data_IF_567903805883
#
_entry.id   IF_567903805883
#
_cell.length_a   1.000
_cell.length_b   1.000
_cell.length_c   1.000
_cell.angle_alpha   90.00
_cell.angle_beta   90.00
_cell.angle_gamma   90.00
#
_symmetry.space_group_name_H-M   'P 1'
#
loop_
_entity.id
_entity.type
_entity.pdbx_description
1 polymer ?
#
# COMPACT_ATOMS: atom_id res chain seq x y z
N UNK A 1 35.13 -18.15 35.65
CA UNK A 1 34.15 -17.29 34.28
C UNK A 1 34.02 -18.22 32.91
N UNK A 2 32.84 -18.55 32.52
CA UNK A 2 32.76 -19.57 31.39
C UNK A 2 33.04 -18.73 30.31
N UNK A 3 33.24 -19.09 29.27
CA UNK A 3 33.62 -18.47 27.57
C UNK A 3 32.47 -18.75 27.19
N UNK A 4 31.82 -17.54 26.77
CA UNK A 4 30.65 -17.60 25.69
C UNK A 4 31.38 -18.59 24.69
N UNK A 5 30.70 -19.42 23.94
CA UNK A 5 30.59 -20.51 23.01
C UNK A 5 30.59 -19.74 21.79
N UNK A 6 31.37 -19.48 20.89
CA UNK A 6 32.07 -18.87 19.75
C UNK A 6 30.10 -19.09 18.56
N UNK A 7 29.33 -18.10 18.56
CA UNK A 7 28.65 -18.13 17.31
C UNK A 7 29.17 -19.20 16.44
N UNK A 8 28.32 -20.17 16.40
CA UNK A 8 27.96 -21.01 14.96
C UNK A 8 28.33 -20.69 14.06
N UNK A 9 28.95 -20.41 12.72
CA UNK A 9 29.29 -19.95 11.59
C UNK A 9 28.30 -20.28 10.88
N UNK A 10 27.04 -19.67 10.54
CA UNK A 10 26.17 -20.81 9.80
C UNK A 10 26.72 -20.79 8.93
N UNK A 11 26.57 -22.13 8.57
CA UNK A 11 27.16 -22.93 7.14
C UNK A 11 26.42 -22.48 5.90
N UNK A 12 26.77 -21.85 5.46
CA UNK A 12 25.99 -21.06 4.03
C UNK A 12 25.84 -22.14 3.01
N UNK A 13 26.46 -23.19 2.68
CA UNK A 13 25.92 -24.63 2.05
C UNK A 13 24.78 -25.31 2.88
N UNK A 14 24.12 -25.10 3.89
CA UNK A 14 23.47 -25.53 4.56
C UNK A 14 22.16 -25.38 3.40
N UNK A 15 21.36 -26.66 3.23
CA UNK A 15 20.13 -26.47 2.58
C UNK A 15 18.89 -25.92 3.29
N UNK A 16 18.80 -24.57 2.67
CA UNK A 16 17.54 -23.73 3.05
C UNK A 16 16.29 -24.52 2.75
N UNK A 17 15.49 -24.35 4.31
CA UNK A 17 13.99 -24.95 3.94
C UNK A 17 13.15 -24.06 2.73
N UNK A 18 12.32 -24.00 1.97
CA UNK A 18 12.04 -23.11 0.93
C UNK A 18 10.56 -23.89 0.92
N UNK A 19 10.39 -24.85 1.60
CA UNK A 19 8.77 -25.34 1.40
C UNK A 19 8.04 -24.22 2.55
N UNK A 20 6.98 -24.08 2.05
CA UNK A 20 5.24 -23.29 2.79
C UNK A 20 5.26 -23.94 4.07
N UNK A 21 5.37 -22.93 5.00
CA UNK A 21 4.54 -23.16 6.69
C UNK A 21 3.12 -23.03 6.30
N UNK A 22 2.71 -23.92 7.34
CA UNK A 22 1.80 -23.86 7.65
C UNK A 22 1.27 -22.67 9.10
N UNK A 23 0.92 -21.54 9.14
CA UNK A 23 0.74 -21.27 11.00
C UNK A 23 -0.26 -20.79 10.67
N UNK A 24 -1.10 -22.10 11.58
CA UNK A 24 -2.68 -22.05 11.98
C UNK A 24 -3.16 -22.23 10.37
N UNK A 25 -4.58 -21.71 10.06
CA UNK A 25 -5.11 -21.47 8.76
C UNK A 25 -4.29 -20.99 7.93
N UNK A 26 -3.23 -20.10 7.85
CA UNK A 26 -2.80 -19.16 6.87
C UNK A 26 -1.37 -19.66 6.25
N UNK A 27 -1.36 -20.14 5.03
CA UNK A 27 -0.13 -20.47 4.28
C UNK A 27 0.91 -18.78 3.76
N UNK A 28 2.15 -20.10 4.74
CA UNK A 28 3.29 -18.41 4.61
C UNK A 28 4.76 -19.18 4.16
N UNK A 29 4.76 -18.18 2.84
CA UNK A 29 6.16 -18.55 2.12
C UNK A 29 7.25 -18.18 2.44
N UNK A 30 8.31 -19.51 2.73
CA UNK A 30 9.73 -18.77 2.72
C UNK A 30 10.23 -18.43 1.95
N UNK A 31 11.36 -17.24 1.93
CA UNK A 31 11.83 -17.05 0.74
C UNK A 31 13.44 -16.79 1.88
N UNK A 32 14.23 -17.34 1.59
CA UNK A 32 15.59 -17.64 2.54
C UNK A 32 16.65 -16.31 1.11
N UNK A 33 17.16 -15.60 1.74
CA UNK A 33 18.20 -13.98 1.30
C UNK A 33 19.51 -14.81 0.68
N UNK A 34 19.08 -14.54 -0.18
CA UNK A 34 21.24 -15.45 -0.62
C UNK A 34 22.00 -14.28 0.15
N UNK A 35 23.23 -14.87 0.27
CA UNK A 35 24.10 -14.20 1.30
C UNK A 35 23.80 -13.73 2.72
N UNK A 36 22.75 -13.54 3.36
CA UNK A 36 21.86 -13.48 4.33
C UNK A 36 21.46 -14.43 5.10
N UNK A 37 21.87 -14.69 6.71
CA UNK A 37 21.28 -15.56 7.70
C UNK A 37 19.50 -15.21 7.45
N UNK A 38 19.33 -14.16 6.83
CA UNK A 38 17.47 -13.82 6.79
C UNK A 38 16.86 -14.81 6.44
N UNK A 39 15.69 -14.95 6.69
CA UNK A 39 14.53 -15.37 5.74
C UNK A 39 13.18 -14.58 5.89
N UNK A 40 12.77 -14.21 4.45
CA UNK A 40 11.80 -13.48 4.02
C UNK A 40 10.56 -14.52 4.37
N UNK A 41 9.62 -14.01 5.48
CA UNK A 41 8.20 -15.29 5.46
C UNK A 41 7.14 -13.78 4.77
N UNK A 42 6.40 -14.16 3.69
CA UNK A 42 5.30 -14.05 2.97
C UNK A 42 3.96 -14.62 3.52
N UNK A 43 3.06 -13.90 4.00
CA UNK A 43 2.04 -14.74 4.38
C UNK A 43 1.23 -14.60 2.76
N UNK A 44 0.17 -15.81 2.63
CA UNK A 44 -0.37 -15.98 1.79
C UNK A 44 -1.83 -15.77 1.91
N UNK A 45 -3.15 -14.95 0.49
CA UNK A 45 -4.06 -15.05 1.01
C UNK A 45 -4.96 -15.04 -0.06
N UNK A 46 -5.48 -16.27 -0.68
CA UNK A 46 -6.34 -16.10 -2.32
C UNK A 46 -4.96 -16.60 -3.17
N UNK A 47 -3.80 -16.72 -3.18
CA UNK A 47 -2.72 -17.09 -4.06
C UNK A 47 -2.05 -15.36 -4.16
N UNK A 48 -2.80 -14.65 -3.34
CA UNK A 48 -1.51 -13.40 -3.08
C UNK A 48 -0.76 -13.20 -1.72
N UNK A 49 0.65 -12.10 -2.05
CA UNK A 49 1.19 -12.27 -0.66
C UNK A 49 0.61 -10.78 -0.11
N UNK A 50 -0.30 -11.50 1.32
CA UNK A 50 -0.72 -10.14 1.91
C UNK A 50 0.10 -9.38 2.73
N UNK A 51 1.13 -9.91 2.99
CA UNK A 51 2.03 -9.02 4.06
C UNK A 51 3.40 -9.95 4.03
N UNK A 52 4.28 -9.70 4.60
CA UNK A 52 5.70 -9.85 4.52
C UNK A 52 6.86 -9.83 5.92
N UNK A 53 7.22 -10.23 6.27
CA UNK A 53 8.66 -10.43 6.93
C UNK A 53 9.62 -11.33 7.87
N UNK A 54 10.74 -10.69 8.30
CA UNK A 54 11.74 -10.94 8.61
C UNK A 54 11.84 -11.95 9.59
N UNK A 55 10.86 -11.74 10.64
CA UNK A 55 11.20 -12.41 11.82
C UNK A 55 9.92 -13.76 11.63
N UNK A 56 10.16 -14.94 12.25
CA UNK A 56 8.97 -15.65 12.44
C UNK A 56 7.49 -15.68 12.74
N UNK A 57 6.32 -15.96 12.06
CA UNK A 57 5.37 -15.34 12.27
C UNK A 57 4.41 -16.68 12.81
N UNK A 58 3.83 -15.47 13.95
CA UNK A 58 2.44 -15.74 14.40
C UNK A 58 1.50 -15.90 14.02
N UNK A 59 0.47 -16.38 14.32
CA UNK A 59 -0.87 -16.65 14.08
C UNK A 59 -1.80 -15.54 13.71
N UNK A 60 -1.35 -14.05 14.81
CA UNK A 60 -2.04 -13.13 14.98
C UNK A 60 -0.85 -12.37 13.82
N UNK A 61 0.03 -12.48 13.18
CA UNK A 61 0.44 -11.62 12.48
C UNK A 61 0.10 -11.68 11.49
N UNK A 62 -0.04 -13.26 10.85
CA UNK A 62 -0.86 -13.61 9.66
C UNK A 62 -1.90 -13.03 9.29
N UNK A 63 -2.89 -13.37 10.38
CA UNK A 63 -4.20 -12.70 10.80
C UNK A 63 -4.31 -11.00 10.41
N UNK A 64 -3.51 -9.85 11.06
CA UNK A 64 -3.34 -8.74 10.55
C UNK A 64 -2.99 -8.53 9.07
N UNK A 65 -1.95 -9.13 8.66
CA UNK A 65 -1.32 -9.11 7.01
C UNK A 65 -2.61 -9.21 6.19
N UNK A 66 -3.38 -10.33 6.53
CA UNK A 66 -4.72 -10.68 5.75
C UNK A 66 -5.62 -9.69 5.91
N UNK A 67 -5.95 -8.67 7.34
CA UNK A 67 -7.05 -8.08 7.34
C UNK A 67 -6.50 -7.03 6.60
N UNK A 68 -5.02 -6.50 6.97
CA UNK A 68 -4.99 -5.02 6.24
C UNK A 68 -4.99 -5.37 4.67
N UNK A 69 -4.29 -7.02 4.13
CA UNK A 69 -4.90 -6.56 2.54
C UNK A 69 -5.88 -6.83 1.96
N UNK A 70 -7.50 -7.11 2.73
CA UNK A 70 -8.35 -6.87 2.46
C UNK A 70 -9.19 -5.53 2.21
N UNK A 71 -8.75 -5.25 3.73
CA UNK A 71 -9.21 -3.80 3.81
C UNK A 71 -8.15 -2.83 2.87
N UNK A 72 -7.17 -2.98 2.51
CA UNK A 72 -6.75 -2.12 1.22
C UNK A 72 -7.10 -2.75 -0.35
N UNK A 73 -7.49 -3.61 -0.24
CA UNK A 73 -8.06 -4.17 -1.72
C UNK A 73 -9.62 -4.08 -1.51
N UNK A 74 -10.45 -3.47 -0.45
CA UNK A 74 -11.23 -2.74 -0.35
C UNK A 74 -11.38 -1.33 -0.43
N UNK A 75 -10.22 -0.83 -0.13
CA UNK A 75 -10.20 0.52 -0.42
C UNK A 75 -9.90 0.83 -2.30
N UNK A 76 -10.76 -0.17 -2.87
CA UNK A 76 -10.92 0.64 -4.37
C UNK A 76 -11.65 1.94 -3.78
N UNK A 77 -10.97 2.85 -4.71
CA UNK A 77 -11.80 3.82 -4.54
C UNK A 77 -13.34 3.58 -5.36
N UNK A 78 -14.02 4.89 -5.09
CA UNK A 78 -15.59 4.39 -5.13
C UNK A 78 -15.39 4.42 -6.83
N UNK A 79 -15.50 3.48 -7.50
CA UNK A 79 -15.56 3.35 -9.13
C UNK A 79 -16.50 4.13 -10.08
N UNK A 80 -17.97 4.30 -9.38
CA UNK A 80 -18.45 5.22 -10.02
C UNK A 80 -18.36 6.93 -9.63
N UNK A 81 -17.47 7.10 -8.69
CA UNK A 81 -17.12 8.23 -8.64
C UNK A 81 -16.01 8.79 -9.46
N UNK A 82 -14.75 8.01 -9.88
CA UNK A 82 -13.90 7.87 -11.10
C UNK A 82 -14.00 7.55 -12.52
N UNK A 83 -15.83 7.41 -12.60
CA UNK A 83 -16.20 7.25 -13.69
C UNK A 83 -17.15 8.66 -14.01
N UNK A 84 -17.45 9.16 -13.20
CA UNK A 84 -18.35 10.23 -12.89
C UNK A 84 -17.44 11.49 -13.75
N UNK A 85 -17.78 11.90 -15.23
CA UNK A 85 -17.73 13.27 -15.90
C UNK A 85 -18.17 14.10 -15.56
N UNK A 86 -19.66 14.14 -14.71
CA UNK A 86 -19.91 15.45 -14.36
C UNK A 86 -19.12 15.92 -13.03
N UNK A 87 -19.05 14.51 -12.12
CA UNK A 87 -18.36 15.13 -10.71
C UNK A 87 -16.92 16.02 -11.15
N UNK A 88 -16.13 15.06 -12.32
CA UNK A 88 -14.71 15.41 -12.94
C UNK A 88 -14.77 16.94 -13.17
N UNK A 89 -16.18 17.45 -13.71
CA UNK A 89 -15.73 18.45 -14.78
C UNK A 89 -16.22 19.92 -13.43
N UNK A 90 -17.11 19.22 -12.37
CA UNK A 90 -17.28 20.02 -11.26
C UNK A 90 -16.17 20.27 -10.67
N UNK A 91 -15.20 19.34 -10.02
CA UNK A 91 -14.37 19.24 -9.37
C UNK A 91 -12.75 20.19 -10.28
N UNK A 92 -12.94 20.18 -11.30
CA UNK A 92 -11.95 20.99 -12.33
C UNK A 92 -12.25 22.39 -12.23
N UNK A 93 -14.20 22.90 -12.30
CA UNK A 93 -14.55 24.02 -12.21
C UNK A 93 -14.29 24.68 -10.58
N UNK A 94 -14.42 23.57 -10.00
CA UNK A 94 -14.09 24.68 -8.45
C UNK A 94 -12.54 24.90 -8.50
N UNK A 95 -11.88 24.40 -9.09
CA UNK A 95 -9.97 24.19 -8.97
C UNK A 95 -9.69 25.84 -10.23
N UNK A 96 -11.05 26.05 -11.05
CA UNK A 96 -10.47 27.34 -11.68
C UNK A 96 -10.62 28.34 -10.55
N UNK A 97 -11.56 28.36 -9.95
CA UNK A 97 -12.31 29.34 -8.74
C UNK A 97 -10.67 30.37 -7.75
N UNK A 98 -10.47 28.66 -7.26
CA UNK A 98 -9.36 28.59 -6.48
C UNK A 98 -8.67 27.34 -6.66
N UNK A 99 -7.26 27.80 -6.07
CA UNK A 99 -6.22 26.77 -5.66
C UNK A 99 -6.77 26.08 -4.21
N UNK A 100 -6.81 24.39 -4.25
CA UNK A 100 -7.63 23.97 -3.09
C UNK A 100 -6.80 22.49 -2.98
N UNK A 101 -6.17 21.91 -1.67
CA UNK A 101 -5.74 21.31 -1.10
C UNK A 101 -6.84 19.45 -1.38
N UNK A 102 -6.59 18.67 -1.60
CA UNK A 102 -7.40 17.15 -0.97
C UNK A 102 -8.47 17.36 -0.24
N UNK A 103 -8.51 17.53 1.11
CA UNK A 103 -8.97 17.74 2.31
C UNK A 103 -10.23 18.70 1.99
N UNK A 104 -9.97 20.14 1.67
CA UNK A 104 -11.00 21.10 0.83
C UNK A 104 -11.71 20.75 -0.12
N UNK A 105 -11.47 19.55 -1.15
CA UNK A 105 -12.51 18.71 -1.93
C UNK A 105 -12.97 18.20 -1.54
N UNK A 106 -12.11 17.00 -0.36
CA UNK A 106 -13.08 16.24 0.18
C UNK A 106 -14.29 16.63 0.99
N UNK A 107 -14.42 17.65 1.60
CA UNK A 107 -15.48 18.88 2.14
C UNK A 107 -16.65 19.09 1.20
N UNK A 108 -15.71 19.68 -0.21
CA UNK A 108 -16.86 20.49 -0.68
C UNK A 108 -17.99 19.45 -1.60
N UNK A 109 -17.42 18.24 -2.20
CA UNK A 109 -17.77 17.54 -2.73
C UNK A 109 -18.47 16.08 -1.82
N UNK A 110 -18.12 15.89 -0.85
CA UNK A 110 -18.73 14.80 0.69
C UNK A 110 -18.09 13.72 -0.35
N UNK A 111 -16.77 13.32 -0.78
CA UNK A 111 -16.26 12.37 -0.44
C UNK A 111 -14.77 11.96 0.04
N UNK A 112 -15.01 10.92 0.27
CA UNK A 112 -13.83 10.06 1.31
C UNK A 112 -12.41 10.12 0.86
N UNK A 113 -11.87 10.93 1.55
CA UNK A 113 -10.13 10.99 1.03
C UNK A 113 -9.50 9.97 0.02
N UNK A 114 -9.95 8.41 -0.08
CA UNK A 114 -9.66 7.58 -0.46
C UNK A 114 -10.42 7.52 -2.17
N UNK A 115 -11.16 8.32 -2.11
CA UNK A 115 -11.92 8.41 -3.18
C UNK A 115 -11.15 9.51 -4.01
N UNK A 116 -11.13 10.70 -3.18
CA UNK A 116 -10.47 11.55 -4.06
C UNK A 116 -9.36 11.88 -4.68
N UNK A 117 -8.30 11.31 -3.95
CA UNK A 117 -6.38 10.97 -4.33
C UNK A 117 -7.11 9.98 -5.26
N UNK A 118 -7.21 9.40 -5.88
CA UNK A 118 -7.28 8.32 -7.29
C UNK A 118 -7.91 9.44 -8.18
N UNK A 119 -9.07 9.88 -8.13
CA UNK A 119 -9.72 10.59 -8.63
C UNK A 119 -9.01 12.21 -9.54
N UNK A 120 -8.25 12.57 -8.00
CA UNK A 120 -6.76 13.67 -8.75
C UNK A 120 -6.05 13.30 -9.52
N UNK A 121 -5.41 12.25 -9.59
CA UNK A 121 -4.37 11.60 -10.08
C UNK A 121 -4.92 11.19 -11.19
N UNK A 122 -6.08 11.21 -11.50
CA UNK A 122 -6.67 10.64 -12.72
C UNK A 122 -6.54 11.99 -13.46
N UNK A 123 -7.22 12.92 -12.82
CA UNK A 123 -7.29 14.23 -13.40
C UNK A 123 -6.08 15.15 -13.99
N UNK A 124 -4.83 14.75 -13.14
CA UNK A 124 -3.62 15.27 -13.57
C UNK A 124 -2.97 14.69 -14.66
N UNK A 125 -3.35 13.22 -14.66
CA UNK A 125 -2.77 12.29 -15.78
C UNK A 125 -3.80 12.25 -17.30
N UNK A 126 -4.66 12.78 -17.23
CA UNK A 126 -5.63 13.42 -18.10
C UNK A 126 -5.21 15.29 -18.48
N UNK A 127 -3.58 15.72 -17.75
CA UNK A 127 -3.41 17.01 -17.94
C UNK A 127 -4.75 18.31 -17.54
N UNK A 128 -6.36 17.74 -17.04
CA UNK A 128 -7.35 18.67 -16.63
C UNK A 128 -7.04 19.70 -15.59
N UNK A 129 -5.73 19.26 -14.29
CA UNK A 129 -5.51 20.17 -13.33
C UNK A 129 -4.32 20.18 -13.49
N UNK A 130 -3.14 20.71 -12.70
CA UNK A 130 -2.20 20.64 -12.32
C UNK A 130 -1.56 20.42 -10.60
N UNK A 131 -0.78 19.17 -10.17
CA UNK A 131 -0.44 19.10 -8.86
C UNK A 131 0.70 20.49 -8.50
N UNK A 132 0.69 21.01 -7.54
CA UNK A 132 1.66 21.47 -7.02
C UNK A 132 1.88 21.47 -5.72
N UNK A 133 2.72 21.99 -5.11
CA UNK A 133 3.63 21.95 -3.81
C UNK A 133 4.19 20.53 -3.27
N UNK A 134 4.19 20.25 -1.88
CA UNK A 134 5.00 19.00 -1.55
C UNK A 134 4.20 18.13 -1.55
N UNK A 135 4.55 16.76 -1.32
CA UNK A 135 4.33 15.65 -1.40
C UNK A 135 3.31 15.14 -0.16
N UNK A 136 3.91 15.93 1.48
CA UNK A 136 3.12 15.93 2.15
C UNK A 136 1.57 16.85 2.00
N UNK A 137 1.37 17.96 1.23
CA UNK A 137 0.64 18.89 0.78
C UNK A 137 0.25 19.15 -0.12
N UNK A 138 -0.16 18.48 -1.43
CA UNK A 138 -0.13 18.97 -2.74
C UNK A 138 -1.53 19.98 -2.52
N UNK A 139 -1.39 21.01 -3.73
CA UNK A 139 -1.96 22.05 -3.75
C UNK A 139 -2.71 21.40 -5.66
N UNK A 140 -3.94 21.43 -5.52
CA UNK A 140 -4.66 21.55 -7.12
C UNK A 140 -5.02 23.15 -7.90
N UNK A 141 -4.34 22.98 -8.77
CA UNK A 141 -5.43 24.10 -9.58
C UNK A 141 -5.57 23.32 -10.90
N UNK A 142 -6.81 24.07 -11.66
CA UNK A 142 -6.86 24.05 -13.20
C UNK A 142 -6.21 24.71 -13.83
N UNK A 143 -5.65 24.51 -15.36
CA UNK A 143 -4.99 25.22 -16.55
C UNK A 143 -6.30 26.38 -16.45
N UNK A 144 -5.47 27.57 -16.71
CA UNK A 144 -5.77 28.83 -17.41
C UNK A 144 -5.86 28.49 -18.68
N UNK A 145 -6.25 28.37 -19.69
CA UNK A 145 -6.72 29.10 -20.86
C UNK A 145 -7.06 30.05 -20.95
#
# INVERSE_FOLDING_TARGET
MRNPEPYQRLDRNHQRDFSPLQVGKHTVRRTPLRGTPYTVYSTLHGGAVAGRQLSYPSQDDCAKHVAQHLTCSRRAPDLAALLDTALHARIVEALRLREMDARDLCSRFDLRITSMRPLLALLVSENRIVRRGTARRPIYSSHVL
#
